data_IF_374226504276
#
_entry.id   IF_374226504276
#
_cell.length_a   1.000
_cell.length_b   1.000
_cell.length_c   1.000
_cell.angle_alpha   90.00
_cell.angle_beta   90.00
_cell.angle_gamma   90.00
#
_symmetry.space_group_name_H-M   'P 1'
#
loop_
_entity.id
_entity.type
_entity.pdbx_description
1 polymer ?
#
# COMPACT_ATOMS: atom_id res chain seq x y z
N UNK A 1 -0.42 6.24 13.95
CA UNK A 1 0.96 6.09 13.14
C UNK A 1 1.07 4.67 12.88
N UNK A 2 1.58 4.48 11.86
CA UNK A 2 2.56 3.16 11.34
C UNK A 2 3.89 3.13 11.02
N UNK A 3 4.97 2.06 11.51
CA UNK A 3 6.12 2.58 10.99
C UNK A 3 6.13 1.42 10.26
N UNK A 4 7.14 1.99 8.79
CA UNK A 4 7.73 1.26 7.45
C UNK A 4 9.06 0.56 8.17
N UNK A 5 9.27 -0.87 7.87
CA UNK A 5 10.16 -1.68 7.94
C UNK A 5 11.92 -1.43 7.55
N UNK A 6 11.54 -0.35 6.42
CA UNK A 6 12.79 0.27 6.60
C UNK A 6 13.18 1.83 6.50
N UNK A 7 12.34 1.96 7.90
CA UNK A 7 12.65 3.39 8.22
C UNK A 7 11.32 4.45 7.75
N UNK A 8 10.76 5.52 8.48
CA UNK A 8 9.62 6.05 7.95
C UNK A 8 8.37 5.80 8.71
N UNK A 9 7.75 6.88 9.26
CA UNK A 9 6.06 6.65 9.30
C UNK A 9 5.07 7.25 8.68
N UNK A 10 3.75 6.74 8.70
CA UNK A 10 2.74 7.45 8.03
C UNK A 10 1.77 7.03 8.96
N UNK A 11 0.35 8.03 8.37
CA UNK A 11 -0.61 7.84 9.25
C UNK A 11 -1.94 6.82 8.43
N UNK A 12 -2.11 6.51 8.92
CA UNK A 12 -3.07 5.48 8.48
C UNK A 12 -4.54 6.22 7.72
N UNK A 13 -4.99 7.10 8.19
CA UNK A 13 -6.23 8.31 8.05
C UNK A 13 -5.48 8.83 6.49
N UNK A 14 -4.54 9.70 6.04
CA UNK A 14 -3.78 9.07 5.01
C UNK A 14 -4.04 8.32 3.78
N UNK A 15 -3.73 7.07 4.58
CA UNK A 15 -4.17 6.10 3.67
C UNK A 15 -5.84 6.31 3.41
N UNK A 16 -6.19 6.31 4.13
CA UNK A 16 -7.72 6.30 3.88
C UNK A 16 -8.36 7.25 2.77
N UNK A 17 -7.84 8.92 3.17
CA UNK A 17 -8.40 9.89 1.90
C UNK A 17 -7.21 9.67 0.76
N UNK A 18 -6.71 8.83 0.68
CA UNK A 18 -5.74 8.48 -0.86
C UNK A 18 -6.47 7.05 -1.28
N UNK A 19 -7.04 6.28 -0.62
CA UNK A 19 -7.62 5.10 -1.34
C UNK A 19 -9.61 6.17 -1.65
N UNK A 20 -9.92 6.65 -1.12
CA UNK A 20 -11.29 7.67 -1.08
C UNK A 20 -11.18 8.52 -2.15
N UNK A 21 -9.67 9.39 -2.29
CA UNK A 21 -9.97 9.99 -3.55
C UNK A 21 -9.44 9.53 -4.95
N UNK A 22 -9.26 7.85 -4.71
CA UNK A 22 -8.55 7.36 -5.91
C UNK A 22 -9.94 6.98 -6.60
N UNK A 23 -11.66 7.09 -5.97
CA UNK A 23 -12.62 6.79 -6.33
C UNK A 23 -12.74 5.12 -5.98
N UNK A 24 -11.75 4.59 -5.39
CA UNK A 24 -12.11 3.12 -4.91
C UNK A 24 -12.14 3.06 -3.58
N UNK A 25 -12.39 1.90 -2.96
CA UNK A 25 -12.77 1.29 -1.57
C UNK A 25 -11.47 0.30 -1.35
N UNK A 26 -10.88 -0.21 -2.46
CA UNK A 26 -9.33 -0.60 -2.28
C UNK A 26 -7.94 -0.08 -2.53
N UNK A 27 -7.13 -0.60 -1.89
CA UNK A 27 -5.51 -0.41 -2.83
C UNK A 27 -5.24 -2.02 -2.66
N UNK A 28 -3.94 -2.01 -3.75
CA UNK A 28 -3.24 -3.72 -3.88
C UNK A 28 -1.91 -3.59 -2.88
N UNK A 29 -1.84 -4.00 -2.58
CA UNK A 29 -0.29 -4.13 -2.38
C UNK A 29 1.08 -3.57 -2.69
N UNK A 30 1.13 -4.81 -4.41
CA UNK A 30 1.93 -4.62 -5.15
C UNK A 30 3.23 -4.29 -4.73
N UNK A 31 3.82 -4.73 -3.67
CA UNK A 31 4.97 -4.74 -3.78
C UNK A 31 6.28 -5.22 -4.59
N UNK A 32 7.34 -4.17 -4.45
CA UNK A 32 8.29 -5.11 -6.08
C UNK A 32 9.53 -4.52 -5.69
N UNK A 33 10.64 -5.53 -5.39
CA UNK A 33 11.98 -4.91 -5.26
C UNK A 33 12.61 -4.07 -6.30
N UNK A 34 11.90 -3.18 -7.35
CA UNK A 34 12.28 -2.36 -8.44
C UNK A 34 12.61 -0.99 -7.36
N UNK A 35 13.60 -0.41 -8.45
CA UNK A 35 13.77 1.43 -8.01
C UNK A 35 12.35 2.12 -8.26
N UNK A 36 11.77 2.95 -7.77
CA UNK A 36 10.19 4.05 -7.90
C UNK A 36 9.79 4.36 -9.54
N UNK A 37 11.30 4.67 -10.23
CA UNK A 37 10.59 4.90 -11.43
C UNK A 37 10.63 3.64 -11.98
N UNK A 38 11.09 2.18 -12.09
CA UNK A 38 10.90 1.28 -12.94
C UNK A 38 9.36 0.34 -12.09
N UNK A 39 9.28 1.38 -10.99
CA UNK A 39 8.15 0.63 -10.14
C UNK A 39 6.45 0.17 -11.82
N UNK A 40 6.10 -0.70 -11.43
CA UNK A 40 5.32 -1.68 -12.55
C UNK A 40 3.26 -0.84 -12.06
N UNK A 41 3.58 -0.63 -10.56
CA UNK A 41 2.22 -0.63 -9.94
C UNK A 41 2.46 0.89 -9.48
N UNK A 42 2.30 2.07 -9.93
CA UNK A 42 1.93 3.43 -9.63
C UNK A 42 0.55 3.28 -8.70
N UNK A 43 -0.19 2.63 -8.64
CA UNK A 43 -1.70 3.38 -8.16
C UNK A 43 -1.57 1.93 -7.04
N UNK A 44 -0.30 0.93 -6.27
CA UNK A 44 -0.20 0.37 -5.18
C UNK A 44 0.23 1.09 -4.05
N UNK A 45 -0.12 0.11 -2.69
CA UNK A 45 0.18 0.48 -1.60
C UNK A 45 1.81 1.02 -1.40
N UNK A 46 2.27 -0.24 -2.25
CA UNK A 46 3.91 -0.60 -2.29
C UNK A 46 4.43 1.40 -2.49
N UNK A 47 3.87 1.81 -3.66
CA UNK A 47 4.23 3.08 -4.64
C UNK A 47 4.39 4.24 -3.37
N UNK A 48 2.80 4.07 -3.11
CA UNK A 48 2.30 4.85 -2.23
C UNK A 48 3.55 5.48 -0.89
N UNK A 49 3.93 4.11 -0.57
CA UNK A 49 4.48 4.36 1.23
C UNK A 49 5.75 4.76 0.83
N UNK A 50 6.78 4.65 -0.53
CA UNK A 50 7.92 4.95 -0.89
C UNK A 50 8.44 6.73 -0.46
N UNK A 51 6.84 7.35 -0.69
CA UNK A 51 7.31 8.36 0.30
C UNK A 51 7.64 8.88 1.17
N UNK A 52 7.15 8.20 2.04
CA UNK A 52 7.40 8.14 3.64
C UNK A 52 8.33 7.47 3.88
N UNK A 53 9.16 6.31 3.50
CA UNK A 53 10.22 5.65 3.12
C UNK A 53 11.18 6.56 3.60
N UNK A 54 12.69 6.33 4.04
CA UNK A 54 13.79 6.65 4.16
C UNK A 54 14.59 6.93 2.65
N UNK A 55 14.54 5.36 1.90
CA UNK A 55 14.50 5.75 0.61
C UNK A 55 13.42 4.63 -0.46
N UNK A 56 13.31 5.77 -1.12
CA UNK A 56 11.89 5.42 -2.39
C UNK A 56 12.40 4.42 -3.34
N UNK A 57 13.88 3.94 -3.62
CA UNK A 57 13.87 2.35 -3.98
C UNK A 57 13.38 1.82 -3.54
N UNK A 58 13.13 1.97 -2.25
CA UNK A 58 12.98 0.32 -1.36
C UNK A 58 11.45 -0.12 -1.27
N UNK A 59 10.98 -1.24 -1.63
CA UNK A 59 9.54 -1.64 -1.19
C UNK A 59 9.40 -1.41 0.50
N UNK A 60 8.15 -0.61 0.80
CA UNK A 60 8.03 -0.62 2.13
C UNK A 60 6.58 -1.27 2.32
N UNK A 61 5.80 -2.17 1.30
CA UNK A 61 4.08 -2.69 1.57
C UNK A 61 4.37 -3.96 2.17
N UNK A 62 5.50 -4.09 2.84
CA UNK A 62 5.64 -5.63 3.58
C UNK A 62 4.22 -6.52 4.12
N UNK A 63 4.39 -7.49 4.67
CA UNK A 63 3.18 -8.24 5.29
C UNK A 63 3.08 -7.53 6.74
N UNK A 64 4.41 -6.91 7.53
CA UNK A 64 3.92 -6.61 8.86
C UNK A 64 3.14 -4.88 8.54
N UNK A 65 3.18 -4.27 7.43
CA UNK A 65 2.31 -3.06 7.47
C UNK A 65 1.30 -3.35 6.98
N UNK A 66 0.93 -4.71 6.46
CA UNK A 66 -0.59 -5.03 6.12
C UNK A 66 -1.24 -5.47 7.60
N UNK A 67 -0.36 -6.13 8.32
CA UNK A 67 -0.96 -6.50 9.45
C UNK A 67 -1.24 -5.08 10.38
N UNK A 68 -0.14 -4.29 10.84
CA UNK A 68 -0.36 -3.09 11.38
C UNK A 68 -1.32 -2.45 10.93
N UNK A 69 -1.73 -2.20 9.32
CA UNK A 69 -2.95 -1.24 8.89
C UNK A 69 -4.49 -2.35 9.29
N UNK A 70 -4.19 -3.64 9.30
CA UNK A 70 -5.40 -4.51 9.53
C UNK A 70 -5.66 -3.97 11.30
N UNK A 71 -4.88 -4.14 12.22
CA UNK A 71 -4.75 -3.92 13.67
C UNK A 71 -5.14 -2.49 14.04
N UNK A 72 -5.31 -1.77 13.02
CA UNK A 72 -6.20 -0.56 13.41
C UNK A 72 -7.59 -0.40 13.03
N UNK A 73 -8.66 -1.70 12.65
CA UNK A 73 -9.70 -1.52 12.54
C UNK A 73 -9.95 -1.08 11.24
N UNK A 74 -8.96 -0.19 10.58
CA UNK A 74 -9.92 0.49 9.14
C UNK A 74 -9.96 -0.36 8.06
N UNK A 75 -9.30 -1.41 8.07
CA UNK A 75 -8.65 -2.14 7.25
C UNK A 75 -8.84 -3.65 6.97
N UNK A 76 -9.56 -4.71 6.12
CA UNK A 76 -9.17 -5.60 5.83
C UNK A 76 -8.14 -5.93 4.84
N UNK A 77 -7.69 -7.81 4.84
CA UNK A 77 -6.92 -7.93 3.45
C UNK A 77 -7.69 -8.86 3.02
N UNK A 78 -7.58 -8.21 1.95
CA UNK A 78 -8.40 -9.30 0.30
C UNK A 78 -7.35 -9.55 -0.55
N UNK A 79 -7.51 -10.93 -1.27
CA UNK A 79 -6.77 -11.83 -2.04
C UNK A 79 -7.12 -11.77 -3.64
N UNK A 80 -8.36 -11.29 -3.41
CA UNK A 80 -8.81 -11.40 -5.08
C UNK A 80 -8.81 -10.00 -5.67
N UNK A 81 -8.55 -8.89 -5.16
CA UNK A 81 -8.54 -7.08 -6.22
C UNK A 81 -7.81 -7.26 -7.04
N UNK A 82 -8.90 -6.55 -7.64
CA UNK A 82 -8.26 -5.78 -9.38
C UNK A 82 -6.91 -5.18 -9.24
N UNK A 83 -5.83 -4.88 -9.70
CA UNK A 83 -4.91 -4.29 -9.91
C UNK A 83 -5.38 -3.49 -10.69
N UNK A 84 -5.50 -1.92 -10.65
CA UNK A 84 -5.62 -1.16 -11.92
C UNK A 84 -4.93 -0.83 -12.58
N UNK A 85 -3.39 -1.23 -12.64
CA UNK A 85 -2.06 -0.72 -13.35
C UNK A 85 -2.16 -2.02 -14.18
N UNK A 86 -2.91 -3.20 -13.90
CA UNK A 86 -2.34 -4.34 -15.07
C UNK A 86 -3.49 -5.52 -14.62
N UNK A 87 -4.80 -4.73 -14.46
CA UNK A 87 -5.96 -6.01 -14.49
C UNK A 87 -6.16 -7.42 -14.17
N UNK A 88 -4.64 -8.00 -13.23
CA UNK A 88 -4.30 -8.90 -12.47
C UNK A 88 -5.18 -9.14 -10.93
N UNK A 89 -5.80 -10.20 -11.23
CA UNK A 89 -5.85 -10.68 -9.30
C UNK A 89 -4.59 -10.40 -8.10
N UNK A 90 -4.61 -9.59 -7.51
CA UNK A 90 -3.37 -9.13 -6.59
C UNK A 90 -4.50 -9.08 -5.01
N UNK A 91 -2.78 -9.79 -4.03
CA UNK A 91 -3.47 -9.04 -2.44
C UNK A 91 -3.51 -7.83 -2.41
N UNK A 92 -4.37 -6.87 -1.41
CA UNK A 92 -4.38 -5.63 -1.05
C UNK A 92 -5.19 -5.79 0.27
N UNK A 93 -5.68 -4.14 0.60
CA UNK A 93 -6.64 -3.87 1.43
C UNK A 93 -8.02 -3.20 1.14
N UNK A 94 -8.79 -3.52 1.89
CA UNK A 94 -10.36 -3.15 1.76
C UNK A 94 -10.51 -2.15 3.26
N UNK A 95 -11.18 -0.95 2.62
CA UNK A 95 -11.48 -0.38 3.51
C UNK A 95 -13.14 -1.04 4.64
N UNK A 96 -13.25 -0.72 5.66
CA UNK A 96 -13.93 -1.12 6.41
C UNK A 96 -15.16 -0.09 6.47
#
# INVERSE_FOLDING_TARGET
MIDLPYGGTFDEHDLVAHIRASGRDYIIQGQQALSLDEHTKPQSLDYWLRQFGKNPNTKQAENSVLDALVATGLFEIIRNLICPDSGERCKGLRLV
#
